data_IF_276697690119
#
_entry.id   IF_276697690119
#
_cell.length_a   1.000
_cell.length_b   1.000
_cell.length_c   1.000
_cell.angle_alpha   90.00
_cell.angle_beta   90.00
_cell.angle_gamma   90.00
#
_symmetry.space_group_name_H-M   'P 1'
#
loop_
_entity.id
_entity.type
_entity.pdbx_description
1 polymer ?
#
# COMPACT_ATOMS: atom_id res chain seq x y z
N UNK A 1 -17.75 -3.97 -3.78
CA UNK A 1 -19.21 -3.42 -2.82
C UNK A 1 -19.43 -2.54 -3.08
N UNK A 2 -20.10 -1.60 -3.34
CA UNK A 2 -20.83 -0.48 -3.93
C UNK A 2 -21.10 0.43 -2.45
N UNK A 3 -21.38 -0.14 -1.45
CA UNK A 3 -21.25 0.38 -0.24
C UNK A 3 -19.73 0.90 0.26
N UNK A 4 -19.35 2.35 1.02
CA UNK A 4 -17.99 2.33 1.45
C UNK A 4 -18.11 1.74 2.98
N UNK A 5 -18.93 0.69 3.31
CA UNK A 5 -18.56 0.32 4.95
C UNK A 5 -17.41 -0.46 4.55
N UNK A 6 -16.51 -0.41 5.54
CA UNK A 6 -15.41 -1.31 5.43
C UNK A 6 -15.81 -3.12 5.88
N UNK A 7 -15.88 -4.21 5.23
CA UNK A 7 -15.20 -5.26 5.29
C UNK A 7 -14.16 -6.16 5.96
N UNK A 8 -14.53 -7.03 6.82
CA UNK A 8 -13.84 -7.87 7.87
C UNK A 8 -12.82 -8.54 6.66
N UNK A 9 -11.65 -8.47 7.33
CA UNK A 9 -10.83 -9.10 6.79
C UNK A 9 -10.42 -10.92 6.80
N UNK A 10 -11.49 -11.15 7.78
CA UNK A 10 -12.16 -12.88 7.65
C UNK A 10 -12.59 -13.12 6.86
N UNK A 11 -13.13 -12.52 6.03
CA UNK A 11 -13.42 -12.88 4.46
C UNK A 11 -12.44 -12.99 3.51
N UNK A 12 -11.83 -11.82 3.58
CA UNK A 12 -10.08 -12.52 2.64
C UNK A 12 -10.00 -13.39 3.11
N UNK A 13 -9.09 -13.76 4.58
CA UNK A 13 -8.54 -14.72 4.63
C UNK A 13 -9.05 -16.13 4.29
N UNK A 14 -10.45 -16.26 4.54
CA UNK A 14 -11.32 -17.29 4.21
C UNK A 14 -11.36 -17.72 2.60
N UNK A 15 -11.34 -16.42 2.36
CA UNK A 15 -10.95 -16.83 0.52
C UNK A 15 -10.11 -17.55 0.04
N UNK A 16 -9.30 -16.68 0.40
CA UNK A 16 -7.28 -17.43 -0.10
C UNK A 16 -6.85 -18.50 0.92
N UNK A 17 -7.09 -18.37 2.27
CA UNK A 17 -6.36 -20.07 3.04
C UNK A 17 -7.56 -20.19 4.23
N UNK A 18 -8.66 -20.40 3.94
CA UNK A 18 -9.52 -20.92 4.96
C UNK A 18 -9.50 -19.85 5.90
N UNK A 19 -10.63 -19.49 6.67
CA UNK A 19 -10.49 -18.71 8.16
C UNK A 19 -11.60 -19.85 9.10
N UNK A 20 -11.06 -19.69 10.25
CA UNK A 20 -11.65 -20.33 11.63
C UNK A 20 -11.48 -19.53 12.94
N UNK A 21 -12.63 -19.26 13.51
CA UNK A 21 -12.63 -18.27 14.58
C UNK A 21 -12.25 -18.97 15.73
N UNK A 22 -11.88 -20.16 15.64
CA UNK A 22 -11.36 -20.69 16.60
C UNK A 22 -9.47 -20.44 16.71
N UNK A 23 -9.15 -20.17 15.78
CA UNK A 23 -7.60 -19.63 15.29
C UNK A 23 -7.95 -18.46 14.80
N UNK A 24 -8.27 -17.23 15.30
CA UNK A 24 -8.45 -16.01 14.84
C UNK A 24 -7.28 -15.40 14.94
N UNK A 25 -6.77 -15.30 15.65
CA UNK A 25 -5.01 -14.20 15.86
C UNK A 25 -3.96 -15.04 15.14
N UNK A 26 -4.02 -16.42 15.16
CA UNK A 26 -3.02 -17.05 14.01
C UNK A 26 -3.69 -17.03 12.33
N UNK A 27 -4.75 -16.92 11.90
CA UNK A 27 -5.46 -16.24 10.82
C UNK A 27 -4.76 -14.61 10.65
N UNK A 28 -4.88 -13.89 11.86
CA UNK A 28 -4.61 -12.54 11.26
C UNK A 28 -2.79 -12.60 11.04
N UNK A 29 -2.54 -13.15 11.62
CA UNK A 29 -0.79 -13.03 12.10
C UNK A 29 -0.23 -13.74 10.37
N UNK A 30 -0.98 -15.11 10.37
CA UNK A 30 -0.91 -15.60 8.68
C UNK A 30 -0.70 -14.09 7.25
N UNK A 31 -1.77 -13.73 7.88
CA UNK A 31 -2.09 -12.81 6.86
C UNK A 31 -1.39 -11.37 6.94
N UNK A 32 -0.93 -10.62 7.98
CA UNK A 32 0.13 -10.11 8.23
C UNK A 32 1.16 -10.46 7.70
N UNK A 33 1.99 -11.19 7.67
CA UNK A 33 3.04 -11.97 7.48
C UNK A 33 3.19 -12.03 5.60
N UNK A 34 2.14 -12.62 5.03
CA UNK A 34 1.95 -12.50 3.81
C UNK A 34 1.91 -11.25 2.68
N UNK A 35 0.98 -10.02 3.78
CA UNK A 35 1.13 -8.98 3.36
C UNK A 35 2.51 -8.24 3.63
N UNK A 36 3.36 -8.55 4.21
CA UNK A 36 4.51 -7.48 4.69
C UNK A 36 5.74 -8.35 3.46
N UNK A 37 5.50 -9.59 3.06
CA UNK A 37 6.36 -10.34 2.18
C UNK A 37 5.94 -9.56 0.92
N UNK A 38 5.04 -9.35 0.24
CA UNK A 38 4.57 -9.07 -0.80
C UNK A 38 4.96 -7.16 -0.78
N UNK A 39 4.61 -6.80 -0.22
CA UNK A 39 4.90 -5.25 0.47
C UNK A 39 6.52 -4.89 0.33
N UNK A 40 7.41 -5.34 0.74
CA UNK A 40 8.78 -5.89 0.92
C UNK A 40 9.15 -6.23 -0.43
N UNK A 41 8.61 -6.70 -1.24
CA UNK A 41 8.57 -7.32 -3.00
C UNK A 41 8.79 -5.95 -3.49
N UNK A 42 7.67 -5.20 -3.17
CA UNK A 42 7.54 -4.45 -4.02
C UNK A 42 7.98 -2.64 -3.94
N UNK A 43 8.24 -2.72 -3.02
CA UNK A 43 9.00 -1.32 -2.07
C UNK A 43 10.00 -1.43 -1.07
N UNK A 44 10.95 -0.41 -1.13
CA UNK A 44 12.31 -0.65 0.16
C UNK A 44 11.41 -0.84 1.61
N UNK A 45 12.40 -1.21 2.17
CA UNK A 45 11.72 -1.76 3.36
C UNK A 45 11.84 -0.71 4.23
N UNK A 46 12.77 0.66 4.27
CA UNK A 46 13.04 1.94 4.74
C UNK A 46 11.38 2.35 4.59
N UNK A 47 10.81 2.15 3.67
CA UNK A 47 9.33 3.25 3.96
C UNK A 47 8.33 2.22 4.78
N UNK A 48 8.56 1.14 5.06
CA UNK A 48 7.57 0.08 5.87
C UNK A 48 7.85 0.29 7.49
N UNK A 49 6.86 0.25 8.16
CA UNK A 49 6.97 0.01 9.77
C UNK A 49 6.50 1.12 10.32
N UNK A 50 6.32 0.99 12.03
CA UNK A 50 5.72 2.21 12.53
C UNK A 50 6.36 3.26 12.42
N UNK A 51 5.46 4.31 12.73
CA UNK A 51 6.61 5.89 12.51
C UNK A 51 7.54 5.86 10.80
N UNK A 52 7.16 4.89 10.19
CA UNK A 52 7.57 5.39 8.48
C UNK A 52 6.53 5.29 7.46
N UNK A 53 6.32 5.53 6.17
CA UNK A 53 5.42 6.06 5.59
C UNK A 53 4.50 4.73 4.74
N UNK A 54 4.27 3.78 5.44
CA UNK A 54 3.86 2.86 5.19
C UNK A 54 3.62 1.85 6.67
N UNK A 55 2.23 1.98 7.34
CA UNK A 55 2.16 0.97 8.68
C UNK A 55 0.87 0.68 8.36
N UNK A 56 0.36 -0.69 9.10
CA UNK A 56 -1.01 -0.82 8.93
C UNK A 56 -1.29 -1.42 10.55
N UNK A 57 -2.78 -1.84 11.01
CA UNK A 57 -2.94 -2.06 12.44
C UNK A 57 -4.54 -2.70 11.57
N UNK A 58 -4.96 -3.93 12.68
CA UNK A 58 -5.99 -4.05 12.79
C UNK A 58 -6.91 -3.42 13.51
N UNK A 59 -7.84 -3.35 13.56
CA UNK A 59 -9.07 -2.91 14.11
C UNK A 59 -10.26 -3.35 14.31
N UNK A 60 -10.99 -3.50 15.28
CA UNK A 60 -12.19 -4.68 15.63
C UNK A 60 -13.67 -3.04 15.06
N UNK A 61 -14.59 -3.68 14.50
CA UNK A 61 -15.49 -2.99 14.16
C UNK A 61 -16.96 -3.62 13.17
N UNK A 62 -18.20 -3.64 14.42
CA UNK A 62 -18.72 -4.19 13.84
C UNK A 62 -19.15 -5.86 13.81
N UNK A 63 -18.49 -6.41 15.15
CA UNK A 63 -18.27 -8.00 14.76
C UNK A 63 -17.42 -8.62 14.12
N UNK A 64 -16.49 -7.37 13.15
CA UNK A 64 -15.67 -8.11 12.32
C UNK A 64 -14.42 -7.07 12.33
N UNK A 65 -13.18 -7.80 11.96
CA UNK A 65 -11.81 -6.83 11.98
C UNK A 65 -11.69 -6.32 10.40
N UNK A 66 -11.15 -5.26 10.59
CA UNK A 66 -10.95 -4.35 9.54
C UNK A 66 -9.18 -3.95 9.42
N UNK A 67 -8.50 -4.09 8.34
CA UNK A 67 -7.20 -4.06 8.49
C UNK A 67 -7.02 -2.68 8.03
N UNK A 68 -6.57 -2.13 8.55
CA UNK A 68 -6.24 -0.30 8.62
C UNK A 68 -4.91 -0.04 7.64
N UNK A 69 -4.67 0.49 6.34
CA UNK A 69 -3.18 1.07 6.37
C UNK A 69 -2.56 2.25 6.28
N UNK A 70 -1.96 2.68 6.76
CA UNK A 70 -1.89 4.47 7.10
C UNK A 70 -0.99 4.36 6.34
N UNK A 71 -1.03 5.82 5.24
CA UNK A 71 0.38 5.86 4.17
C UNK A 71 0.74 7.45 4.89
N UNK A 72 2.26 7.61 4.76
CA UNK A 72 2.69 9.20 5.25
C UNK A 72 3.47 9.47 3.54
N UNK A 73 3.26 11.11 3.68
CA UNK A 73 3.68 11.36 2.39
C UNK A 73 5.60 10.90 2.16
N UNK A 74 5.78 10.75 1.19
CA UNK A 74 7.20 10.59 1.97
C UNK A 74 8.16 11.57 1.57
N UNK A 75 9.38 11.95 2.09
CA UNK A 75 10.21 13.13 2.18
C UNK A 75 11.36 12.72 0.36
N UNK A 76 10.77 11.62 -0.06
CA UNK A 76 12.49 11.33 -0.92
C UNK A 76 10.95 10.12 -1.91
N UNK A 77 11.76 10.29 -3.08
CA UNK A 77 10.71 9.50 -3.95
C UNK A 77 10.83 7.58 -3.77
N UNK A 78 9.75 7.55 -3.98
CA UNK A 78 9.49 6.14 -3.69
C UNK A 78 9.37 5.62 -4.72
N UNK A 79 9.80 4.49 -5.68
CA UNK A 79 9.41 3.81 -6.84
C UNK A 79 9.52 2.15 -6.35
N UNK A 80 8.65 1.75 -6.87
CA UNK A 80 7.97 0.19 -7.15
C UNK A 80 9.34 -0.75 -7.46
N UNK A 81 9.26 -2.12 -7.04
CA UNK A 81 10.84 -2.74 -7.40
C UNK A 81 10.49 -3.60 -8.69
N UNK A 82 8.94 -3.80 -8.53
CA UNK A 82 8.71 -5.07 -9.60
C UNK A 82 7.90 -4.83 -10.99
N UNK A 83 8.00 -3.66 -11.32
CA UNK A 83 7.05 -3.22 -12.68
C UNK A 83 8.32 -3.60 -13.69
N UNK A 84 8.54 -4.69 -14.21
CA UNK A 84 8.92 -5.45 -14.90
C UNK A 84 9.60 -4.13 -16.57
N UNK A 85 8.60 -4.18 -16.70
CA UNK A 85 8.57 -3.06 -17.96
C UNK A 85 9.18 -1.56 -17.94
N UNK A 86 8.78 -0.94 -16.92
CA UNK A 86 9.18 0.29 -16.71
C UNK A 86 10.49 0.10 -15.70
N UNK A 87 10.83 -1.03 -15.13
CA UNK A 87 12.39 -0.95 -14.66
C UNK A 87 13.08 -1.45 -15.19
N UNK A 88 12.93 -1.69 -16.36
CA UNK A 88 13.88 -2.14 -17.90
C UNK A 88 14.34 -1.22 -18.16
N UNK A 89 13.34 -0.23 -18.67
CA UNK A 89 13.29 1.46 -18.85
C UNK A 89 14.17 2.34 -17.87
N UNK A 90 14.07 2.73 -16.75
CA UNK A 90 14.48 3.24 -15.99
C UNK A 90 15.04 3.24 -14.44
N UNK A 91 14.65 2.04 -14.24
CA UNK A 91 15.53 0.62 -13.52
C UNK A 91 14.24 0.99 -12.14
N UNK A 92 13.44 2.14 -11.80
CA UNK A 92 12.69 1.95 -11.21
C UNK A 92 10.84 2.49 -11.66
N UNK A 93 10.23 1.67 -11.09
CA UNK A 93 8.39 2.10 -11.27
C UNK A 93 8.56 3.31 -10.46
N UNK A 94 7.54 4.07 -11.26
CA UNK A 94 6.92 5.57 -10.26
C UNK A 94 5.62 5.96 -10.92
N UNK A 95 4.56 5.32 -9.88
CA UNK A 95 3.26 6.07 -10.27
C UNK A 95 2.61 6.73 -9.74
N UNK A 96 1.23 7.41 -10.02
CA UNK A 96 0.42 8.42 -9.57
C UNK A 96 -0.84 7.85 -9.80
N UNK A 97 -2.20 8.12 -9.27
CA UNK A 97 -3.57 7.73 -9.11
C UNK A 97 -3.95 8.85 -9.75
N UNK A 98 -4.91 8.32 -11.01
CA UNK A 98 -5.63 8.99 -11.82
C UNK A 98 -6.95 8.54 -11.77
N UNK A 99 -7.89 9.29 -11.00
CA UNK A 99 -9.24 8.62 -10.66
C UNK A 99 -9.53 7.32 -10.17
N UNK A 100 -9.84 6.12 -10.62
CA UNK A 100 -9.83 5.11 -10.21
C UNK A 100 -8.63 3.96 -10.69
N UNK A 101 -7.46 4.36 -11.59
CA UNK A 101 -6.93 3.86 -12.02
C UNK A 101 -5.28 4.37 -11.29
N UNK A 102 -3.99 3.75 -11.40
CA UNK A 102 -2.84 4.43 -10.81
C UNK A 102 -2.10 3.89 -12.33
N UNK A 103 -1.93 5.10 -12.83
CA UNK A 103 -0.84 5.23 -14.00
C UNK A 103 0.66 5.27 -13.81
N UNK A 104 1.66 4.55 -14.44
CA UNK A 104 3.19 4.75 -14.34
C UNK A 104 3.69 6.34 -14.93
N UNK A 105 4.47 7.09 -14.71
CA UNK A 105 5.03 8.24 -15.12
C UNK A 105 5.96 7.57 -15.42
N UNK A 106 6.27 8.24 -17.21
CA UNK A 106 7.43 7.29 -17.53
C UNK A 106 8.48 8.35 -18.73
N UNK A 107 8.14 9.53 -17.90
CA UNK A 107 9.35 10.14 -18.23
C UNK A 107 10.39 10.98 -17.31
N UNK A 108 11.52 11.37 -16.62
CA UNK A 108 11.77 12.04 -15.53
C UNK A 108 11.43 13.25 -16.02
N UNK A 109 10.92 14.21 -16.49
CA UNK A 109 10.66 15.46 -16.82
C UNK A 109 9.04 15.08 -16.67
N UNK A 110 8.11 14.13 -16.41
CA UNK A 110 7.09 14.20 -16.19
C UNK A 110 6.97 13.82 -14.28
N UNK A 111 7.84 12.72 -14.24
CA UNK A 111 7.93 12.60 -12.60
C UNK A 111 8.58 13.63 -12.06
N UNK A 112 9.47 14.72 -12.31
CA UNK A 112 10.42 15.73 -11.59
C UNK A 112 9.35 16.98 -11.53
N UNK A 113 8.21 17.28 -12.16
CA UNK A 113 7.21 18.29 -12.42
C UNK A 113 6.10 17.70 -11.68
N UNK A 114 5.78 16.48 -11.44
CA UNK A 114 4.93 15.65 -10.35
C UNK A 114 5.29 16.56 -8.93
N UNK A 115 6.65 15.45 -8.57
CA UNK A 115 7.38 15.77 -7.73
C UNK A 115 7.74 17.34 -7.19
N UNK A 116 7.46 18.45 -7.91
CA UNK A 116 7.83 19.71 -7.62
C UNK A 116 6.33 20.51 -7.34
N UNK A 117 5.45 19.88 -7.84
CA UNK A 117 4.37 20.15 -7.58
C UNK A 117 3.66 19.65 -6.19
N UNK A 118 3.85 18.33 -5.85
CA UNK A 118 3.25 18.34 -4.79
C UNK A 118 4.01 18.65 -3.67
N UNK A 119 5.30 19.24 -3.87
CA UNK A 119 6.02 19.96 -3.15
C UNK A 119 6.13 21.56 -2.51
N UNK A 120 4.87 22.22 -3.29
CA UNK A 120 4.88 23.30 -3.47
C UNK A 120 3.58 22.86 -3.15
N UNK A 121 2.47 22.43 -3.34
CA UNK A 121 0.96 22.07 -2.56
C UNK A 121 1.52 22.23 -0.46
N UNK A 122 2.70 21.15 -0.07
CA UNK A 122 2.76 20.96 1.04
C UNK A 122 3.37 22.26 1.36
N UNK A 123 3.95 23.02 1.14
CA UNK A 123 4.57 24.18 1.64
C UNK A 123 3.77 25.44 1.84
N UNK A 124 2.64 25.27 0.86
CA UNK A 124 1.27 26.54 1.09
C UNK A 124 0.26 26.21 2.38
N UNK A 125 0.51 25.19 2.79
CA UNK A 125 -0.15 24.78 4.31
C UNK A 125 0.01 25.69 5.25
#
# INVERSE_FOLDING_TARGET
DRSHEPRGIEKEIDHYWGYKESEHFACLEKFEDEFKKTLKSCIDKKYIGEEKNIFWEFVPYEGCTVFLIRCRQSSSRCYLKHDSDIRKKLGHAFYHRLGNDSEPIDSDEERDKFWSDRSSKDNQI
#
